data_IF_207446557914
#
_entry.id   IF_207446557914
#
_cell.length_a   1.000
_cell.length_b   1.000
_cell.length_c   1.000
_cell.angle_alpha   90.00
_cell.angle_beta   90.00
_cell.angle_gamma   90.00
#
_symmetry.space_group_name_H-M   'P 1'
#
loop_
_entity.id
_entity.type
_entity.pdbx_description
1 polymer ?
#
# COMPACT_ATOMS: atom_id res chain seq x y z
N UNK A 1 0.29 -9.59 -0.29
CA UNK A 1 0.24 -9.25 1.03
C UNK A 1 0.38 -7.82 1.13
N UNK A 2 -0.30 -7.19 2.22
CA UNK A 2 0.15 -6.57 2.83
C UNK A 2 1.80 -5.73 2.98
N UNK A 3 2.22 -4.42 1.87
CA UNK A 3 3.45 -3.69 2.19
C UNK A 3 3.78 -2.89 3.16
N UNK A 4 3.10 -2.25 3.55
CA UNK A 4 3.06 -1.32 4.38
C UNK A 4 1.96 -0.82 5.28
N UNK A 5 2.15 -0.25 6.53
CA UNK A 5 0.32 0.58 6.76
C UNK A 5 0.77 1.56 7.05
N UNK A 6 0.06 2.21 6.78
CA UNK A 6 -0.13 4.30 7.23
C UNK A 6 0.24 4.28 8.86
N UNK A 7 0.49 5.69 8.95
CA UNK A 7 -0.22 6.12 10.20
C UNK A 7 -1.29 5.81 10.12
N UNK A 8 -2.31 6.31 12.19
CA UNK A 8 -3.98 6.20 11.67
C UNK A 8 -4.18 7.91 11.51
N UNK A 9 -5.66 7.53 11.04
CA UNK A 9 -6.10 8.88 10.34
C UNK A 9 -7.60 8.93 11.65
N UNK A 10 -7.71 10.25 11.72
CA UNK A 10 -9.25 10.49 12.67
C UNK A 10 -10.29 10.33 11.23
N UNK A 11 -10.27 10.85 10.86
CA UNK A 11 -11.33 11.00 9.32
C UNK A 11 -10.94 10.51 8.27
N UNK A 12 -11.97 10.15 7.51
CA UNK A 12 -11.43 9.47 6.13
C UNK A 12 -10.88 10.29 5.49
N UNK A 13 -11.97 11.47 5.10
CA UNK A 13 -10.92 12.08 3.78
C UNK A 13 -9.44 12.78 4.28
N UNK A 14 -8.74 12.42 5.37
CA UNK A 14 -7.91 12.97 5.41
C UNK A 14 -6.84 11.70 4.85
N UNK A 15 -7.13 10.27 4.77
CA UNK A 15 -6.30 9.35 4.35
C UNK A 15 -6.61 8.82 3.11
N UNK A 16 -7.79 9.68 2.02
CA UNK A 16 -8.12 9.66 0.86
C UNK A 16 -7.38 10.66 0.26
N UNK A 17 -6.95 12.04 0.81
CA UNK A 17 -6.25 13.13 0.36
C UNK A 17 -4.83 12.16 0.44
N UNK A 18 -4.15 11.76 1.35
CA UNK A 18 -3.28 11.21 1.59
C UNK A 18 -2.79 10.11 0.58
N UNK A 19 -3.94 9.42 0.69
CA UNK A 19 -3.55 8.04 -0.94
C UNK A 19 -3.68 9.28 -2.26
N UNK A 20 -4.20 10.21 -2.38
CA UNK A 20 -3.60 10.53 -3.65
C UNK A 20 -2.83 11.46 -4.07
N UNK A 21 -2.15 12.11 -2.75
CA UNK A 21 -0.86 12.73 -2.58
C UNK A 21 0.54 11.92 -2.44
N UNK A 22 0.36 10.68 -2.28
CA UNK A 22 0.76 9.81 -2.03
C UNK A 22 0.86 9.10 -3.98
N UNK A 23 0.56 9.03 -4.13
CA UNK A 23 0.20 8.20 -6.22
C UNK A 23 1.14 9.33 -6.94
N UNK A 24 0.82 10.91 -6.60
CA UNK A 24 1.65 11.94 -7.37
C UNK A 24 2.99 12.23 -7.01
N UNK A 25 3.00 11.86 -5.64
CA UNK A 25 4.32 12.37 -5.08
C UNK A 25 5.64 10.78 -4.89
N UNK A 26 5.46 9.86 -5.40
CA UNK A 26 6.16 8.98 -5.51
C UNK A 26 7.65 8.97 -5.64
N UNK A 27 8.06 10.37 -6.63
CA UNK A 27 9.33 10.59 -6.82
C UNK A 27 9.92 11.23 -5.70
N UNK A 28 8.99 11.86 -4.77
CA UNK A 28 9.91 12.50 -3.54
C UNK A 28 9.84 10.95 -2.04
N UNK A 29 9.49 10.00 -2.67
CA UNK A 29 9.33 8.52 -1.58
C UNK A 29 11.08 8.27 -1.56
N UNK A 30 11.52 8.41 0.00
CA UNK A 30 12.47 8.14 0.60
C UNK A 30 12.23 6.40 1.28
N UNK A 31 12.81 5.18 1.09
CA UNK A 31 12.94 4.23 1.82
C UNK A 31 14.22 4.06 2.86
N UNK A 32 14.01 4.03 3.74
CA UNK A 32 14.68 4.40 4.85
C UNK A 32 14.61 2.57 5.50
N UNK A 33 15.37 2.17 5.06
CA UNK A 33 15.83 0.50 5.34
C UNK A 33 16.32 0.31 6.60
N UNK A 34 15.89 -0.54 7.60
CA UNK A 34 16.13 -1.23 9.05
C UNK A 34 16.51 -2.74 9.05
N UNK A 35 17.80 -3.32 10.11
CA UNK A 35 17.27 -4.50 10.83
C UNK A 35 17.02 -4.30 12.23
N UNK A 36 15.95 -5.03 12.51
CA UNK A 36 15.76 -5.10 13.58
C UNK A 36 16.52 -5.80 14.73
N UNK A 37 16.29 -5.77 16.06
CA UNK A 37 16.93 -6.94 17.00
C UNK A 37 16.53 -8.13 16.51
N UNK A 38 15.62 -8.37 15.88
CA UNK A 38 15.13 -9.52 15.54
C UNK A 38 15.13 -10.65 14.69
N UNK A 39 16.58 -9.49 13.91
CA UNK A 39 17.55 -10.07 12.33
C UNK A 39 16.33 -9.64 11.55
N UNK A 40 15.14 -9.40 11.54
CA UNK A 40 14.22 -8.93 10.53
C UNK A 40 14.47 -7.68 10.18
N UNK A 41 13.97 -7.34 8.63
CA UNK A 41 14.10 -6.39 7.71
C UNK A 41 13.07 -5.46 7.47
N UNK A 42 13.02 -4.25 7.64
CA UNK A 42 11.67 -3.43 7.08
C UNK A 42 12.51 -1.94 7.27
N UNK A 43 11.28 -1.18 6.53
CA UNK A 43 11.71 0.19 6.19
C UNK A 43 10.41 1.18 6.75
N UNK A 44 10.76 2.45 6.95
CA UNK A 44 10.03 3.82 6.33
C UNK A 44 9.68 4.19 5.54
N UNK A 45 8.80 4.98 5.04
CA UNK A 45 8.70 5.42 4.07
C UNK A 45 8.59 6.60 4.47
N UNK A 46 9.44 7.81 3.92
CA UNK A 46 9.17 8.84 3.93
C UNK A 46 8.83 9.32 2.77
N UNK A 47 7.71 11.14 3.08
CA UNK A 47 7.45 11.71 2.06
C UNK A 47 7.70 12.97 2.19
N UNK A 48 8.96 13.19 1.37
CA UNK A 48 9.86 14.61 1.59
C UNK A 48 10.30 14.59 3.22
N UNK A 49 10.03 15.01 4.18
CA UNK A 49 10.41 15.24 5.67
C UNK A 49 9.17 14.62 6.50
N UNK A 50 7.75 13.85 5.87
CA UNK A 50 6.96 13.03 6.70
C UNK A 50 7.40 12.01 6.71
N UNK A 51 7.12 11.21 8.27
CA UNK A 51 6.82 9.49 8.47
C UNK A 51 5.41 8.93 7.85
N UNK A 52 5.38 8.76 6.35
CA UNK A 52 4.22 8.56 5.93
C UNK A 52 3.98 7.12 6.16
N UNK A 53 4.48 5.98 6.43
CA UNK A 53 4.32 5.02 6.33
C UNK A 53 5.47 3.79 6.74
N UNK A 54 5.05 2.85 7.58
CA UNK A 54 5.88 1.67 8.01
C UNK A 54 5.35 0.34 7.42
N UNK A 55 6.84 -0.46 6.98
CA UNK A 55 6.72 -1.57 6.07
C UNK A 55 6.40 -2.90 7.38
N UNK A 56 5.80 -3.59 6.77
CA UNK A 56 6.03 -5.05 7.54
C UNK A 56 7.50 -5.75 7.62
N UNK A 57 7.33 -6.69 8.79
CA UNK A 57 8.07 -7.19 8.78
C UNK A 57 8.83 -8.18 7.89
N UNK A 58 10.14 -7.97 7.01
CA UNK A 58 10.49 -9.63 5.89
C UNK A 58 11.90 -10.62 7.02
N UNK A 59 11.86 -11.47 6.15
CA UNK A 59 12.38 -12.35 6.87
C UNK A 59 13.86 -12.26 6.25
N UNK A 60 13.93 -11.32 5.05
CA UNK A 60 15.15 -11.41 4.00
C UNK A 60 15.47 -10.13 3.29
N UNK A 61 16.48 -9.65 3.25
CA UNK A 61 16.44 -8.20 2.64
C UNK A 61 15.87 -7.93 1.00
N UNK A 62 16.37 -9.27 0.45
CA UNK A 62 15.72 -9.64 -1.28
C UNK A 62 14.14 -9.52 -0.90
N UNK A 63 13.44 -9.88 0.22
CA UNK A 63 11.89 -9.43 0.14
C UNK A 63 11.51 -7.81 0.65
N UNK A 64 12.50 -7.48 1.30
CA UNK A 64 12.31 -6.31 1.42
C UNK A 64 12.73 -5.34 0.27
N UNK A 65 13.27 -5.12 -0.60
CA UNK A 65 13.49 -4.78 -2.12
C UNK A 65 12.44 -5.32 -2.73
N UNK A 66 12.14 -6.40 -2.31
CA UNK A 66 10.70 -6.90 -3.84
C UNK A 66 9.73 -5.73 -3.68
N UNK A 67 9.41 -5.70 -1.92
CA UNK A 67 8.31 -4.57 -1.23
C UNK A 67 8.37 -3.36 -2.00
N UNK A 68 9.87 -2.92 -2.22
CA UNK A 68 9.80 -1.50 -2.41
C UNK A 68 9.63 -1.27 -3.66
N UNK A 69 10.06 -2.39 -4.27
CA UNK A 69 9.81 -2.59 -5.91
C UNK A 69 8.36 -2.08 -6.72
N UNK A 70 7.72 -2.95 -5.91
CA UNK A 70 6.53 -3.15 -6.02
C UNK A 70 5.30 -1.88 -5.97
N UNK A 71 6.03 -0.87 -4.99
CA UNK A 71 5.24 0.39 -4.60
C UNK A 71 5.53 1.33 -5.37
N UNK A 72 7.09 1.22 -6.35
CA UNK A 72 7.67 2.08 -7.02
C UNK A 72 7.59 1.70 -8.45
N UNK A 73 6.91 0.61 -8.88
CA UNK A 73 6.06 0.26 -9.78
C UNK A 73 4.83 0.49 -10.21
N UNK A 74 3.98 0.28 -8.96
CA UNK A 74 2.40 0.39 -8.94
C UNK A 74 1.26 1.19 -8.36
N UNK A 75 2.13 1.81 -7.43
CA UNK A 75 1.55 2.79 -6.68
C UNK A 75 0.65 3.99 -7.31
N UNK A 76 1.69 4.65 -8.53
CA UNK A 76 0.70 5.51 -9.02
C UNK A 76 -0.14 5.70 -9.68
N UNK A 77 -0.06 3.69 -10.54
CA UNK A 77 -1.81 3.43 -10.51
C UNK A 77 -2.61 2.17 -10.22
N UNK A 78 -2.51 2.52 -9.10
CA UNK A 78 -2.83 1.65 -8.17
C UNK A 78 -4.50 1.70 -7.91
N UNK A 79 -5.12 0.99 -7.74
CA UNK A 79 -6.88 0.90 -7.42
C UNK A 79 -7.03 1.91 -6.00
N UNK A 80 -7.87 2.09 -5.58
CA UNK A 80 -8.30 2.57 -3.84
C UNK A 80 -9.77 1.51 -4.02
N UNK A 81 -9.58 0.69 -2.76
CA UNK A 81 -10.76 -0.03 -2.42
C UNK A 81 -11.27 0.22 -0.87
N UNK A 82 -11.79 0.80 -0.85
CA UNK A 82 -12.93 1.52 0.43
C UNK A 82 -13.99 0.14 1.25
N UNK A 83 -13.27 0.04 2.52
CA UNK A 83 -13.51 -0.88 3.06
C UNK A 83 -14.24 -0.14 4.75
N UNK A 84 -14.17 1.03 4.69
CA UNK A 84 -14.71 1.45 6.12
C UNK A 84 -16.09 1.16 6.22
N UNK A 85 -17.03 1.03 4.90
CA UNK A 85 -18.78 0.45 5.20
C UNK A 85 -19.17 -0.97 5.34
N UNK A 86 -20.21 -1.39 5.43
CA UNK A 86 -20.18 -2.75 5.63
C UNK A 86 -20.54 -3.35 4.37
N UNK A 87 -20.73 -2.29 3.59
CA UNK A 87 -21.51 -2.40 1.80
C UNK A 87 -20.35 -3.36 1.25
N UNK A 88 -20.80 -4.37 0.40
CA UNK A 88 -20.23 -4.93 -0.15
C UNK A 88 -19.61 -4.03 -1.37
N UNK A 89 -18.06 -3.50 -1.88
CA UNK A 89 -17.53 -3.04 -2.99
C UNK A 89 -17.23 -3.70 -4.29
N UNK A 90 -17.68 -5.52 -4.16
CA UNK A 90 -17.06 -5.72 -5.22
C UNK A 90 -18.70 -6.14 -5.91
N UNK A 91 -19.18 -6.03 -6.84
CA UNK A 91 -19.92 -6.55 -7.64
C UNK A 91 -20.35 -8.06 -7.95
N UNK A 92 -21.58 -8.48 -7.64
CA UNK A 92 -21.50 -9.98 -8.11
C UNK A 92 -21.20 -10.46 -9.78
N UNK A 93 -20.47 -11.56 -9.52
CA UNK A 93 -20.36 -12.07 -10.64
C UNK A 93 -21.84 -12.59 -11.84
N UNK A 94 -21.35 -11.81 -12.82
CA UNK A 94 -22.53 -11.67 -13.77
C UNK A 94 -22.35 -13.44 -14.56
N UNK A 95 -23.37 -14.01 -14.02
CA UNK A 95 -23.39 -15.43 -14.44
C UNK A 95 -23.57 -15.32 -16.10
N UNK A 96 -22.67 -15.02 -17.21
CA UNK A 96 -22.74 -14.80 -18.43
C UNK A 96 -22.96 -16.96 -19.11
N UNK A 97 -24.63 -16.82 -18.70
CA UNK A 97 -25.02 -17.78 -19.03
C UNK A 97 -25.00 -18.20 -20.77
N UNK A 98 -23.59 -18.84 -21.14
CA UNK A 98 -23.69 -18.99 -22.16
C UNK A 98 -24.48 -20.25 -23.35
N UNK A 99 -25.67 -19.62 -24.17
CA UNK A 99 -26.61 -20.25 -24.66
C UNK A 99 -25.66 -21.08 -25.51
N UNK A 100 -25.61 -22.21 -25.12
CA UNK A 100 -24.85 -22.88 -26.29
C UNK A 100 -26.18 -23.52 -27.22
N UNK A 101 -26.01 -23.08 -28.34
CA UNK A 101 -26.53 -23.89 -29.93
C UNK A 101 -25.85 -25.10 -30.14
#
# INVERSE_FOLDING_TARGET
KVIFTSLSYELKFECEEDIEKFKLSMDLAKFLKFKGSGGKYFFKLMLGELHFATSRKYTTELLLQKGIKEIVTYASSSEILDFSSSESIFEDEEVVEDEME
#
